data_IF_315663376204
#
_entry.id   IF_315663376204
#
_cell.length_a   1.000
_cell.length_b   1.000
_cell.length_c   1.000
_cell.angle_alpha   90.00
_cell.angle_beta   90.00
_cell.angle_gamma   90.00
#
_symmetry.space_group_name_H-M   'P 1'
#
loop_
_entity.id
_entity.type
_entity.pdbx_description
1 polymer ?
#
# COMPACT_ATOMS: atom_id res chain seq x y z
N UNK A 1 9.13 -6.20 3.98
CA UNK A 1 8.47 -6.18 5.41
C UNK A 1 7.23 -7.21 5.33
N UNK A 2 7.55 -8.33 6.09
CA UNK A 2 6.30 -9.09 6.75
C UNK A 2 5.65 -9.16 7.64
N UNK A 3 4.14 -9.68 7.63
CA UNK A 3 3.11 -9.18 8.62
C UNK A 3 3.84 -9.33 10.37
N UNK A 4 4.76 -10.41 10.68
CA UNK A 4 5.42 -10.76 11.90
C UNK A 4 6.06 -9.17 12.12
N UNK A 5 6.79 -8.63 11.22
CA UNK A 5 8.05 -7.53 11.34
C UNK A 5 7.03 -6.41 11.57
N UNK A 6 5.44 -6.49 10.87
CA UNK A 6 4.90 -5.00 11.24
C UNK A 6 3.76 -5.35 12.21
N UNK A 7 3.78 -6.22 12.96
CA UNK A 7 2.97 -6.14 14.24
C UNK A 7 4.04 -6.02 15.85
N UNK A 8 5.57 -6.41 15.52
CA UNK A 8 6.33 -6.23 16.07
C UNK A 8 6.89 -4.74 16.20
N UNK A 9 6.29 -3.80 15.25
CA UNK A 9 6.58 -2.37 15.14
C UNK A 9 5.77 -2.01 15.61
N UNK A 10 4.48 -2.58 15.53
CA UNK A 10 3.16 -1.43 15.90
C UNK A 10 2.88 -2.04 17.58
N UNK A 11 3.80 -2.79 17.76
CA UNK A 11 3.90 -2.98 19.43
C UNK A 11 2.48 -3.97 19.92
N UNK A 12 2.03 -4.79 19.06
CA UNK A 12 0.56 -5.66 19.26
C UNK A 12 0.89 -7.33 19.19
N UNK A 13 2.56 -7.83 19.35
CA UNK A 13 2.35 -8.85 19.30
C UNK A 13 1.82 -9.70 19.99
N UNK A 14 1.44 -9.08 21.03
CA UNK A 14 0.46 -9.67 22.27
C UNK A 14 -1.14 -9.86 22.22
N UNK A 15 -1.16 -9.17 21.03
CA UNK A 15 -2.67 -9.20 20.95
C UNK A 15 -3.54 -10.39 20.46
N UNK A 16 -4.98 -10.54 20.47
CA UNK A 16 -5.68 -11.25 19.92
C UNK A 16 -5.51 -11.17 18.27
N UNK A 17 -5.76 -12.33 17.94
CA UNK A 17 -5.51 -12.67 16.21
C UNK A 17 -6.03 -11.94 15.54
N UNK A 18 -7.62 -11.53 16.23
CA UNK A 18 -8.98 -10.54 15.18
C UNK A 18 -8.17 -8.87 15.30
N UNK A 19 -7.65 -8.70 16.58
CA UNK A 19 -7.20 -6.87 16.56
C UNK A 19 -5.81 -7.16 15.32
N UNK A 20 -4.88 -7.96 15.23
CA UNK A 20 -3.92 -8.55 14.16
C UNK A 20 -4.27 -7.99 13.30
N UNK A 21 -5.55 -8.88 12.85
CA UNK A 21 -5.53 -8.93 11.52
C UNK A 21 -6.73 -7.58 10.78
N UNK A 22 -7.22 -7.10 12.13
CA UNK A 22 -7.88 -6.13 11.20
C UNK A 22 -7.10 -4.68 11.29
N UNK A 23 -6.33 -4.76 12.52
CA UNK A 23 -4.97 -3.79 12.36
C UNK A 23 -4.41 -3.82 10.61
N UNK A 24 -4.20 -4.78 10.67
CA UNK A 24 -3.54 -5.01 9.18
C UNK A 24 -4.29 -5.01 8.10
N UNK A 25 -5.42 -5.43 8.00
CA UNK A 25 -6.27 -4.90 6.70
C UNK A 25 -6.80 -3.63 6.66
N UNK A 26 -6.75 -2.69 8.02
CA UNK A 26 -7.27 -1.09 7.76
C UNK A 26 -5.60 -0.52 7.39
N UNK A 27 -4.56 -0.93 7.95
CA UNK A 27 -3.16 -0.47 7.64
C UNK A 27 -3.03 -0.69 6.15
N UNK A 28 -3.22 -1.79 5.48
CA UNK A 28 -2.65 -2.19 3.83
C UNK A 28 -4.17 -1.31 3.22
N UNK A 29 -5.24 -0.94 3.55
CA UNK A 29 -6.02 -0.41 2.53
C UNK A 29 -6.21 1.14 2.78
N UNK A 30 -5.16 1.98 3.76
CA UNK A 30 -4.71 3.29 3.72
C UNK A 30 -3.75 2.85 3.11
N UNK A 31 -2.49 2.52 2.87
CA UNK A 31 -1.62 2.26 2.19
C UNK A 31 -1.79 2.25 0.90
N UNK A 32 -3.05 1.34 0.38
CA UNK A 32 -3.16 1.16 -1.12
C UNK A 32 -4.06 2.45 -1.54
N UNK A 33 -4.40 3.60 -0.60
CA UNK A 33 -4.99 4.64 -1.13
C UNK A 33 -4.39 5.61 -1.20
N UNK A 34 -3.26 5.69 -0.12
CA UNK A 34 -2.30 6.92 -0.38
C UNK A 34 -1.38 6.44 -1.70
N UNK A 35 -1.34 5.12 -1.86
CA UNK A 35 -0.19 4.47 -3.10
C UNK A 35 -0.90 4.92 -4.45
N UNK A 36 -2.19 5.08 -4.23
CA UNK A 36 -2.70 5.12 -5.58
C UNK A 36 -3.02 6.11 -5.45
N UNK A 37 -3.24 7.46 -4.61
CA UNK A 37 -3.08 8.94 -5.05
C UNK A 37 -1.90 9.34 -5.33
N UNK A 38 -0.54 8.84 -5.33
CA UNK A 38 0.98 9.05 -5.64
C UNK A 38 0.71 8.71 -7.15
N UNK A 39 0.58 7.81 -6.97
CA UNK A 39 0.80 7.21 -8.24
C UNK A 39 0.16 7.74 -9.48
N UNK A 40 -0.89 8.18 -9.44
CA UNK A 40 -1.23 9.07 -10.32
C UNK A 40 -1.07 10.43 -10.62
N UNK A 41 -0.58 10.74 -9.72
CA UNK A 41 0.46 11.96 -9.74
C UNK A 41 1.77 12.37 -10.77
N UNK A 42 2.34 10.61 -10.50
CA UNK A 42 3.40 10.52 -11.10
C UNK A 42 3.44 9.87 -12.56
N UNK A 43 2.41 9.76 -13.13
CA UNK A 43 1.94 8.98 -14.07
C UNK A 43 1.24 10.69 -15.16
N UNK A 44 1.88 10.51 -16.68
CA UNK A 44 1.47 11.43 -17.54
C UNK A 44 -0.06 11.14 -18.34
N UNK A 45 -1.53 11.99 -18.74
CA UNK A 45 -2.23 11.51 -18.57
C UNK A 45 -2.52 10.54 -19.86
N UNK A 46 -1.32 10.29 -20.84
CA UNK A 46 -1.83 9.22 -21.73
C UNK A 46 -1.34 7.91 -20.69
N UNK A 47 -0.47 7.51 -19.87
CA UNK A 47 0.14 6.80 -19.15
C UNK A 47 -1.39 6.85 -18.02
N UNK A 48 -1.91 7.23 -17.93
CA UNK A 48 -3.46 7.30 -16.81
C UNK A 48 -4.04 6.84 -17.42
N UNK A 49 -5.05 6.67 -18.81
CA UNK A 49 -5.69 6.01 -19.60
C UNK A 49 -5.02 4.78 -19.87
N UNK A 50 -3.60 4.64 -19.96
CA UNK A 50 -3.14 3.36 -20.85
C UNK A 50 -3.35 2.51 -19.84
N UNK A 51 -3.33 2.80 -18.42
CA UNK A 51 -3.52 1.82 -16.55
C UNK A 51 -5.14 1.87 -16.78
N UNK A 52 -6.20 3.04 -17.06
CA UNK A 52 -7.02 2.48 -16.78
C UNK A 52 -8.01 1.35 -17.56
N UNK A 53 -7.35 1.82 -19.11
CA UNK A 53 -7.49 0.18 -20.11
C UNK A 53 -7.63 -1.16 -19.64
N UNK A 54 -6.05 -0.70 -18.47
CA UNK A 54 -5.13 -1.99 -18.43
C UNK A 54 -6.53 -2.92 -17.22
N UNK A 55 -6.73 -2.00 -16.47
CA UNK A 55 -7.61 -1.93 -15.43
C UNK A 55 -8.82 -2.61 -15.17
N UNK A 56 -9.48 -2.09 -16.32
CA UNK A 56 -10.77 -2.76 -17.06
C UNK A 56 -10.70 -4.20 -18.10
N UNK A 57 -9.37 -3.97 -18.47
CA UNK A 57 -9.05 -5.56 -19.41
C UNK A 57 -8.95 -6.88 -18.80
N UNK A 58 -7.90 -6.72 -17.23
CA UNK A 58 -8.12 -7.56 -16.21
C UNK A 58 -9.23 -7.39 -14.86
N UNK A 59 -10.14 -6.37 -15.08
CA UNK A 59 -10.70 -6.36 -13.78
C UNK A 59 -9.79 -6.20 -12.83
N UNK A 60 -8.72 -5.59 -12.62
CA UNK A 60 -8.04 -4.91 -11.71
C UNK A 60 -7.04 -6.11 -11.00
N UNK A 61 -7.02 -6.82 -11.83
CA UNK A 61 -5.64 -8.06 -10.97
C UNK A 61 -4.27 -7.00 -10.70
N UNK A 62 -3.91 -7.28 -9.54
CA UNK A 62 -3.29 -6.68 -8.65
C UNK A 62 -1.48 -6.80 -9.11
N UNK A 63 -1.27 -7.68 -9.70
CA UNK A 63 -0.42 -8.81 -10.42
C UNK A 63 0.22 -8.14 -11.59
N UNK A 64 -1.21 -7.65 -12.62
CA UNK A 64 -0.88 -7.51 -13.29
C UNK A 64 -0.99 -5.19 -13.58
N UNK A 65 -1.30 -5.07 -13.09
CA UNK A 65 -1.46 -3.32 -12.72
C UNK A 65 0.19 -2.99 -12.09
N UNK A 66 0.19 -3.94 -11.38
CA UNK A 66 1.55 -3.75 -10.07
C UNK A 66 2.95 -3.66 -11.11
N UNK A 67 2.80 -4.79 -12.21
CA UNK A 67 3.77 -5.25 -13.36
C UNK A 67 4.22 -3.86 -14.25
N UNK A 68 2.78 -3.35 -14.15
CA UNK A 68 2.42 -2.20 -15.33
C UNK A 68 3.26 -0.39 -14.71
N UNK A 69 2.90 -0.64 -13.07
CA UNK A 69 3.45 0.75 -12.56
C UNK A 69 5.22 0.32 -12.31
N UNK A 70 5.49 -0.80 -12.46
CA UNK A 70 7.15 -1.24 -11.96
C UNK A 70 7.70 -0.77 -13.43
N UNK A 71 6.82 -0.58 -14.54
CA UNK A 71 7.51 -0.58 -15.91
C UNK A 71 7.49 1.39 -16.20
N UNK A 72 6.46 1.64 -15.33
CA UNK A 72 6.50 3.33 -15.80
C UNK A 72 6.93 4.16 -14.11
N UNK A 73 6.84 3.84 -13.40
CA UNK A 73 7.05 4.26 -12.11
C UNK A 73 8.69 3.71 -11.40
N UNK A 74 9.62 4.72 -11.89
CA UNK A 74 10.84 4.30 -11.35
C UNK A 74 10.93 4.32 -9.88
N UNK A 75 11.18 3.42 -9.44
CA UNK A 75 11.56 2.93 -7.55
C UNK A 75 10.28 2.59 -7.26
N UNK A 76 9.13 2.43 -7.60
CA UNK A 76 7.59 2.20 -7.35
C UNK A 76 7.37 1.14 -6.06
N UNK A 77 8.22 0.41 -6.19
CA UNK A 77 8.31 -0.75 -4.69
C UNK A 77 9.00 0.12 -3.39
N UNK A 78 9.95 1.09 -3.76
CA UNK A 78 10.42 1.71 -2.65
C UNK A 78 9.05 2.67 -2.11
N UNK A 79 8.40 3.37 -3.37
CA UNK A 79 7.35 4.27 -3.18
C UNK A 79 6.48 3.88 -2.31
N UNK A 80 5.79 2.32 -2.43
CA UNK A 80 5.08 1.62 -1.30
C UNK A 80 5.36 1.08 -0.47
N UNK A 81 6.91 1.09 -0.45
CA UNK A 81 7.39 0.76 0.99
C UNK A 81 7.54 2.34 2.19
N UNK A 82 7.88 3.25 1.65
CA UNK A 82 8.19 3.99 2.38
C UNK A 82 6.66 4.74 2.69
N UNK A 83 5.67 4.81 1.77
CA UNK A 83 4.31 5.05 2.68
C UNK A 83 3.65 4.06 3.39
N UNK A 84 4.25 2.98 3.25
CA UNK A 84 3.91 1.60 4.83
C UNK A 84 4.56 2.19 5.83
N UNK A 85 5.85 2.75 5.82
CA UNK A 85 6.51 3.04 7.25
C UNK A 85 5.84 4.09 7.72
N UNK A 86 5.41 5.13 6.76
CA UNK A 86 4.89 6.64 7.32
C UNK A 86 3.52 6.04 8.16
N UNK A 87 2.76 5.00 7.60
CA UNK A 87 1.46 4.59 7.53
C UNK A 87 1.70 3.82 9.09
N UNK A 88 2.53 3.22 9.30
CA UNK A 88 3.27 2.50 10.57
C UNK A 88 3.56 3.19 11.49
N UNK A 89 4.41 4.51 11.24
CA UNK A 89 4.36 5.54 12.51
C UNK A 89 3.50 6.30 12.75
N UNK A 90 2.22 6.84 11.72
CA UNK A 90 1.15 7.22 11.72
C UNK A 90 0.67 6.66 13.03
N UNK A 91 0.07 5.20 12.90
CA UNK A 91 -1.15 4.18 13.64
C UNK A 91 -0.35 3.89 14.93
N UNK A 92 1.29 3.66 15.05
CA UNK A 92 1.53 4.14 16.23
C UNK A 92 1.60 5.09 17.09
N UNK A 93 1.77 6.31 16.41
CA UNK A 93 1.67 7.63 17.70
C UNK A 93 -0.36 7.60 17.92
N UNK A 94 -1.36 6.76 17.10
CA UNK A 94 -2.50 6.68 17.63
C UNK A 94 -2.89 5.62 19.40
N UNK A 95 -1.60 4.89 18.46
CA UNK A 95 -1.62 3.70 19.93
C UNK A 95 -1.06 4.10 21.44
N UNK A 96 -0.66 4.84 21.27
CA UNK A 96 0.33 5.43 22.29
C UNK A 96 -0.40 6.52 23.05
N UNK A 97 -1.34 7.27 22.42
CA UNK A 97 -2.62 8.47 23.11
C UNK A 97 -3.52 7.13 23.57
#
# INVERSE_FOLDING_TARGET
MTHEQIFEQLGITGASDEVKQSTLHNLVGAVEIQFASVSDELLTEEQDEELNKLVDAHDGDPSVVGEWLKTHIPEVGQLYQAILEDEIVRLKSRLDT
#
